data_IF_399677839603
#
_entry.id   IF_399677839603
#
_cell.length_a   1.000
_cell.length_b   1.000
_cell.length_c   1.000
_cell.angle_alpha   90.00
_cell.angle_beta   90.00
_cell.angle_gamma   90.00
#
_symmetry.space_group_name_H-M   'P 1'
#
loop_
_entity.id
_entity.type
_entity.pdbx_description
1 polymer ?
#
# COMPACT_ATOMS: atom_id res chain seq x y z
N UNK A 1 11.38 17.34 -14.96
CA UNK A 1 11.25 16.21 -14.04
C UNK A 1 11.51 15.01 -14.85
N UNK A 2 13.13 14.74 -14.98
CA UNK A 2 13.46 13.77 -15.51
C UNK A 2 13.46 12.13 -15.36
N UNK A 3 13.00 11.60 -13.78
CA UNK A 3 12.89 10.91 -13.57
C UNK A 3 11.84 10.86 -13.08
N UNK A 4 10.16 11.09 -13.57
CA UNK A 4 9.24 10.72 -12.92
C UNK A 4 9.24 9.12 -12.44
N UNK A 5 9.42 8.47 -11.34
CA UNK A 5 9.02 7.33 -10.57
C UNK A 5 7.64 7.34 -11.37
N UNK A 6 7.19 6.81 -12.43
CA UNK A 6 6.57 6.27 -12.82
C UNK A 6 5.02 5.64 -11.54
N UNK A 7 3.74 6.52 -11.42
CA UNK A 7 2.59 5.69 -10.95
C UNK A 7 2.29 4.00 -11.46
N UNK A 8 2.14 3.08 -10.70
CA UNK A 8 1.43 2.28 -11.03
C UNK A 8 0.54 2.75 -11.93
N UNK A 9 0.07 1.80 -13.21
CA UNK A 9 -0.63 1.74 -14.02
C UNK A 9 -1.62 0.96 -13.80
N UNK A 10 -3.19 1.01 -13.04
CA UNK A 10 -3.98 -0.25 -12.69
C UNK A 10 -4.41 -0.96 -13.87
N UNK A 11 -4.04 -2.07 -14.18
CA UNK A 11 -5.19 -2.56 -15.11
C UNK A 11 -6.61 -3.37 -14.41
N UNK A 12 -7.15 -3.72 -15.71
CA UNK A 12 -8.75 -4.46 -14.69
C UNK A 12 -8.63 -5.06 -14.08
N UNK A 13 -9.80 -5.31 -12.79
CA UNK A 13 -9.03 -6.48 -11.81
C UNK A 13 -7.86 -5.94 -10.87
N UNK A 14 -7.12 -4.85 -10.91
CA UNK A 14 -6.08 -4.84 -9.85
C UNK A 14 -6.87 -4.68 -8.65
N UNK A 15 -7.79 -3.62 -8.51
CA UNK A 15 -8.69 -3.26 -7.20
C UNK A 15 -9.49 -4.23 -6.63
N UNK A 16 -10.25 -5.11 -7.28
CA UNK A 16 -11.21 -6.17 -7.90
C UNK A 16 -10.87 -7.37 -7.35
N UNK A 17 -9.62 -8.07 -7.91
CA UNK A 17 -9.32 -9.31 -8.60
C UNK A 17 -8.42 -10.37 -7.20
N UNK A 18 -8.25 -9.41 -6.05
CA UNK A 18 -7.86 -10.03 -4.70
C UNK A 18 -6.27 -9.90 -4.94
N UNK A 19 -5.35 -9.30 -5.83
CA UNK A 19 -4.17 -9.67 -5.74
C UNK A 19 -3.59 -8.50 -4.77
N UNK A 20 -4.36 -7.16 -4.99
CA UNK A 20 -4.52 -5.82 -4.03
C UNK A 20 -4.07 -6.59 -2.46
N UNK A 21 -5.22 -7.23 -2.41
CA UNK A 21 -5.28 -7.72 -1.07
C UNK A 21 -4.07 -8.96 -0.57
N UNK A 22 -3.30 -9.83 -1.29
CA UNK A 22 -2.17 -10.90 -1.42
C UNK A 22 -0.90 -10.14 -1.10
N UNK A 23 -1.31 -8.91 -1.89
CA UNK A 23 0.01 -7.65 -2.05
C UNK A 23 0.18 -7.16 -0.41
N UNK A 24 -0.85 -6.44 0.31
CA UNK A 24 -1.23 -5.87 1.39
C UNK A 24 -0.54 -7.23 2.14
N UNK A 25 -0.38 -8.71 2.20
CA UNK A 25 -0.14 -9.72 3.21
C UNK A 25 1.04 -8.96 4.05
N UNK A 26 1.14 -8.78 5.40
CA UNK A 26 2.90 -8.42 5.97
C UNK A 26 3.05 -10.03 6.24
N UNK A 27 4.77 -9.61 6.72
CA UNK A 27 5.07 -11.01 6.95
C UNK A 27 5.93 -10.97 8.53
N UNK A 28 6.68 -11.57 8.62
CA UNK A 28 7.79 -11.21 10.07
C UNK A 28 8.50 -10.27 9.81
N UNK A 29 8.35 -9.16 11.16
CA UNK A 29 9.11 -8.03 10.88
C UNK A 29 9.00 -7.57 9.34
N UNK A 30 8.12 -7.35 8.79
CA UNK A 30 8.19 -6.76 7.23
C UNK A 30 6.48 -6.68 7.29
N UNK A 31 6.35 -5.12 7.10
CA UNK A 31 5.43 -4.57 6.47
C UNK A 31 5.36 -3.47 4.93
N UNK A 32 4.08 -3.74 4.33
CA UNK A 32 4.05 -3.19 3.06
C UNK A 32 3.48 -2.01 3.07
N UNK A 33 3.99 -0.87 3.09
CA UNK A 33 3.47 0.49 2.87
C UNK A 33 2.54 1.57 1.89
N UNK A 34 2.81 0.65 0.38
CA UNK A 34 3.36 1.60 -0.54
C UNK A 34 1.20 2.32 -0.82
N UNK A 35 1.42 3.04 -1.59
CA UNK A 35 0.29 3.49 -1.78
C UNK A 35 -0.75 2.90 -2.36
N UNK A 36 -0.17 1.78 -4.07
CA UNK A 36 -0.64 1.45 -5.03
C UNK A 36 -1.42 0.25 -4.12
N UNK A 37 -1.05 0.19 -2.90
CA UNK A 37 -2.20 -0.92 -2.59
C UNK A 37 -3.53 -0.57 -2.15
N UNK A 38 -3.68 0.86 -2.04
CA UNK A 38 -4.57 1.59 -2.06
C UNK A 38 -5.28 1.68 -3.34
N UNK A 39 -4.89 0.94 -4.54
CA UNK A 39 -5.61 1.23 -6.15
C UNK A 39 -5.34 2.72 -6.63
N UNK A 40 -5.06 3.98 -5.90
CA UNK A 40 -4.59 4.79 -6.62
C UNK A 40 -3.21 5.71 -5.99
N UNK A 41 -2.07 6.38 -6.64
CA UNK A 41 -1.13 5.95 -6.29
C UNK A 41 -0.88 8.46 -5.31
N UNK A 42 -1.72 8.29 -4.61
CA UNK A 42 -1.57 9.55 -3.90
C UNK A 42 -0.81 10.16 -2.94
N UNK A 43 -0.87 11.38 -2.64
CA UNK A 43 0.07 11.45 -1.35
C UNK A 43 -0.75 11.19 0.05
N UNK A 44 -1.83 11.00 -0.25
CA UNK A 44 -2.90 10.85 1.86
C UNK A 44 -3.05 9.65 1.40
N UNK A 45 -2.65 8.66 0.33
CA UNK A 45 -2.64 7.28 0.42
C UNK A 45 -1.41 6.62 1.08
N UNK A 46 -0.53 7.70 0.74
CA UNK A 46 1.24 7.27 1.00
C UNK A 46 1.48 7.73 2.24
N UNK A 47 0.71 8.13 2.85
CA UNK A 47 0.82 9.09 3.99
C UNK A 47 -0.06 7.54 4.90
N UNK A 48 -1.76 7.38 4.55
CA UNK A 48 -2.10 6.63 5.65
C UNK A 48 -1.59 5.47 5.56
N UNK A 49 -0.74 4.91 4.29
CA UNK A 49 -0.18 3.31 4.31
C UNK A 49 0.66 3.24 5.52
N UNK A 50 1.98 4.23 4.95
CA UNK A 50 3.21 4.65 6.07
C UNK A 50 2.38 4.80 7.84
N UNK A 51 1.22 5.21 8.07
CA UNK A 51 0.92 5.51 9.34
C UNK A 51 0.30 4.10 9.73
N UNK A 52 -0.34 3.33 9.13
CA UNK A 52 -0.56 1.64 9.41
C UNK A 52 0.59 0.64 9.42
N UNK A 53 1.85 0.88 8.15
CA UNK A 53 2.76 0.21 8.59
C UNK A 53 3.69 0.12 10.01
N UNK A 54 3.20 1.93 10.19
CA UNK A 54 3.82 1.67 11.86
C UNK A 54 3.52 1.59 12.94
N UNK A 55 2.04 1.74 13.04
CA UNK A 55 0.87 0.83 13.85
C UNK A 55 1.10 -0.66 13.65
N UNK A 56 1.26 -1.26 13.04
CA UNK A 56 1.65 -2.59 12.42
C UNK A 56 2.39 -2.81 13.53
N UNK A 57 3.83 -2.12 13.23
CA UNK A 57 5.42 -2.65 14.24
C UNK A 57 4.85 -2.09 15.59
N UNK A 58 4.17 -1.52 16.04
CA UNK A 58 3.76 -0.64 17.59
C UNK A 58 2.67 -1.82 17.98
N UNK A 59 2.43 -2.68 17.11
CA UNK A 59 0.93 -3.36 17.63
C UNK A 59 -0.38 -2.77 18.38
N UNK A 60 -0.13 -1.90 17.86
CA UNK A 60 -1.28 -0.98 17.64
C UNK A 60 -3.00 -1.09 16.82
N UNK A 61 -2.66 -1.74 16.34
CA UNK A 61 -3.47 -2.01 14.40
C UNK A 61 -5.04 -2.11 15.48
N UNK A 62 -5.92 -1.18 15.18
CA UNK A 62 -7.48 -1.11 15.64
C UNK A 62 -7.62 -2.20 14.63
N UNK A 63 -8.34 -3.38 14.90
CA UNK A 63 -8.96 -4.36 13.80
C UNK A 63 -10.77 -3.58 13.36
#
# INVERSE_FOLDING_TARGET
MTYAHAMIRPIPGLIWGGQREKLSVSYPNLHFAHSDLSGISIFEEALTRGYNAANKILGEQKI
#
